data_IF_593894483357
#
_entry.id   IF_593894483357
#
_cell.length_a   1.000
_cell.length_b   1.000
_cell.length_c   1.000
_cell.angle_alpha   90.00
_cell.angle_beta   90.00
_cell.angle_gamma   90.00
#
_symmetry.space_group_name_H-M   'P 1'
#
loop_
_entity.id
_entity.type
_entity.pdbx_description
1 polymer ?
#
# COMPACT_ATOMS: atom_id res chain seq x y z
N UNK A 1 11.15 -13.21 -2.61
CA UNK A 1 9.46 -13.02 -2.68
C UNK A 1 8.99 -12.77 -0.94
N UNK A 2 8.38 -11.45 -0.77
CA UNK A 2 8.16 -10.98 0.39
C UNK A 2 6.59 -11.59 0.12
N UNK A 3 6.38 -12.40 1.63
CA UNK A 3 4.86 -12.95 2.42
C UNK A 3 4.42 -11.84 2.63
N UNK A 4 3.16 -11.04 2.10
CA UNK A 4 2.48 -10.28 2.48
C UNK A 4 1.35 -11.17 3.37
N UNK A 5 0.98 -10.64 4.47
CA UNK A 5 -0.34 -10.95 5.10
C UNK A 5 -1.63 -10.57 4.48
N UNK A 6 -2.55 -11.40 4.86
CA UNK A 6 -3.76 -11.37 4.07
C UNK A 6 -4.98 -10.30 4.28
N UNK A 7 -4.40 -9.87 5.46
CA UNK A 7 -4.82 -8.55 6.05
C UNK A 7 -3.94 -7.27 5.25
N UNK A 8 -3.19 -7.70 4.81
CA UNK A 8 -2.73 -6.24 3.83
C UNK A 8 -3.91 -5.80 2.69
N UNK A 9 -4.45 -6.76 2.51
CA UNK A 9 -5.38 -6.78 1.44
C UNK A 9 -6.60 -6.26 1.93
N UNK A 10 -7.54 -5.13 1.85
CA UNK A 10 -8.49 -4.85 2.53
C UNK A 10 -9.62 -4.86 1.41
N UNK A 11 -10.81 -5.22 1.81
CA UNK A 11 -12.14 -5.02 1.37
C UNK A 11 -12.93 -3.70 1.45
N UNK A 12 -12.14 -2.46 1.26
CA UNK A 12 -12.87 -1.26 0.71
C UNK A 12 -12.78 -0.95 -0.19
N UNK A 13 -13.15 0.26 -0.93
CA UNK A 13 -13.05 1.10 -1.53
C UNK A 13 -12.54 2.38 -1.51
N UNK A 14 -12.39 2.14 0.14
CA UNK A 14 -12.58 3.93 0.65
C UNK A 14 -11.29 4.08 1.83
N UNK A 15 -10.44 5.09 0.75
CA UNK A 15 -8.92 5.64 1.97
C UNK A 15 -9.82 6.11 3.15
N UNK A 16 -10.67 6.67 3.88
CA UNK A 16 -11.21 7.26 4.65
C UNK A 16 -11.20 5.71 5.88
N UNK A 17 -11.60 4.53 4.87
CA UNK A 17 -11.60 3.75 6.21
C UNK A 17 -10.65 2.77 6.05
N UNK A 18 -9.38 3.01 5.11
CA UNK A 18 -7.90 2.47 5.63
C UNK A 18 -7.11 3.24 6.81
N UNK A 19 -7.24 4.25 6.55
CA UNK A 19 -7.20 5.58 7.68
C UNK A 19 -7.32 5.12 8.86
N UNK A 20 -8.81 4.97 9.12
CA UNK A 20 -9.38 4.45 10.37
C UNK A 20 -9.11 2.98 10.84
N UNK A 21 -8.45 1.83 10.03
CA UNK A 21 -7.80 0.59 10.35
C UNK A 21 -6.68 0.62 10.92
N UNK A 22 -5.97 1.69 10.40
CA UNK A 22 -4.56 2.26 10.53
C UNK A 22 -4.39 2.76 11.85
N UNK A 23 -5.24 3.37 12.21
CA UNK A 23 -5.07 4.42 13.42
C UNK A 23 -6.08 3.64 15.04
N UNK A 24 -6.94 2.83 14.69
CA UNK A 24 -7.64 1.83 15.51
C UNK A 24 -6.51 0.60 15.79
N UNK A 25 -5.30 0.60 15.16
CA UNK A 25 -4.47 -0.63 16.16
C UNK A 25 -3.82 0.44 17.44
N UNK A 26 -3.19 -0.77 18.13
CA UNK A 26 -3.05 0.44 19.69
C UNK A 26 -1.82 0.89 19.21
N UNK A 27 -0.93 0.36 18.31
CA UNK A 27 0.34 1.05 18.02
C UNK A 27 0.36 2.53 16.47
N UNK A 28 0.44 3.66 17.00
CA UNK A 28 0.07 4.61 15.67
C UNK A 28 0.68 4.35 14.82
N UNK A 29 -0.27 4.47 13.51
CA UNK A 29 0.51 4.34 12.10
C UNK A 29 2.12 5.29 11.61
N UNK A 30 2.59 4.10 11.41
CA UNK A 30 4.16 4.72 11.32
C UNK A 30 4.55 5.25 10.07
N UNK A 31 5.49 5.79 9.61
CA UNK A 31 5.89 6.21 7.88
C UNK A 31 6.08 4.65 7.23
N UNK A 32 5.25 4.90 6.33
CA UNK A 32 5.46 3.54 4.96
C UNK A 32 4.78 2.43 5.64
N UNK A 33 3.52 2.62 6.51
CA UNK A 33 2.42 1.98 6.89
C UNK A 33 1.45 1.44 5.35
N UNK A 34 1.52 0.36 5.22
CA UNK A 34 0.92 0.37 3.81
C UNK A 34 -0.35 -1.08 3.44
N UNK A 35 -1.47 -0.55 2.92
CA UNK A 35 -2.55 -1.81 2.74
C UNK A 35 -2.55 -1.63 1.12
N UNK A 36 -3.62 -2.40 1.08
CA UNK A 36 -4.05 -2.39 -0.51
C UNK A 36 -5.33 -2.73 -0.53
N UNK A 37 -6.28 -1.87 -1.15
CA UNK A 37 -7.70 -2.08 -1.11
C UNK A 37 -7.93 -2.17 -2.55
N UNK A 38 -9.31 -2.18 -2.96
CA UNK A 38 -9.88 -2.48 -3.99
C UNK A 38 -10.36 -0.99 -4.65
N UNK A 39 -10.37 -0.93 -5.99
CA UNK A 39 -11.00 0.33 -6.41
C UNK A 39 -12.40 0.18 -6.88
N UNK A 40 -13.01 1.24 -6.75
CA UNK A 40 -14.98 1.21 -7.25
C UNK A 40 -14.91 0.21 -8.53
N UNK A 41 -13.61 -0.18 -9.30
CA UNK A 41 -13.70 -1.14 -10.78
C UNK A 41 -12.87 -2.61 -10.14
N UNK A 42 -13.92 -3.93 -10.48
CA UNK A 42 -13.18 -5.16 -9.84
C UNK A 42 -11.99 -5.50 -10.53
N UNK A 43 -11.09 -4.73 -11.00
CA UNK A 43 -9.79 -5.23 -11.71
C UNK A 43 -8.52 -4.18 -11.18
N UNK A 44 -9.13 -3.29 -10.76
CA UNK A 44 -7.84 -2.13 -10.01
C UNK A 44 -8.06 -2.24 -8.69
N UNK A 45 -6.54 -2.14 -8.39
CA UNK A 45 -6.37 -1.81 -6.88
C UNK A 45 -5.43 -0.90 -6.52
N UNK A 46 -5.50 -0.66 -5.30
CA UNK A 46 -4.93 0.85 -4.78
C UNK A 46 -4.07 0.66 -3.21
N UNK A 47 -2.99 0.87 -3.63
CA UNK A 47 -1.96 0.82 -3.10
C UNK A 47 -2.22 2.32 -1.90
N UNK A 48 -2.31 2.03 -0.64
CA UNK A 48 -2.41 3.14 0.65
C UNK A 48 -1.38 2.93 1.37
N UNK A 49 -0.29 4.36 1.47
CA UNK A 49 0.79 4.42 2.20
C UNK A 49 0.51 5.44 3.68
N UNK A 50 0.50 5.03 4.39
CA UNK A 50 0.46 6.43 5.74
C UNK A 50 2.00 6.97 5.64
N UNK A 51 1.48 8.48 5.45
CA UNK A 51 2.38 9.30 5.41
C UNK A 51 2.13 9.88 6.63
N UNK A 52 3.34 10.53 7.70
CA UNK A 52 3.55 10.60 8.73
C UNK A 52 3.61 12.21 8.86
N UNK A 53 4.19 12.99 7.92
CA UNK A 53 4.63 14.11 7.15
C UNK A 53 3.26 15.43 7.17
N UNK A 54 2.25 14.17 6.43
CA UNK A 54 0.74 15.28 6.38
C UNK A 54 0.05 14.41 7.46
N UNK A 55 0.16 13.38 8.14
CA UNK A 55 -0.91 13.03 9.02
C UNK A 55 -2.01 12.35 8.10
N UNK A 56 -1.86 11.71 7.49
CA UNK A 56 -3.10 11.17 6.17
C UNK A 56 -1.98 10.14 5.56
N UNK A 57 -2.92 9.43 4.77
CA UNK A 57 -2.47 8.06 3.67
C UNK A 57 -2.40 8.83 2.13
N UNK A 58 -1.19 8.50 1.03
CA UNK A 58 -1.34 8.63 -0.02
C UNK A 58 -2.40 7.74 -1.12
N UNK A 59 -2.53 7.42 -1.88
CA UNK A 59 -2.92 6.51 -2.74
C UNK A 59 -1.98 6.42 -4.17
N UNK A 60 -1.70 5.14 -4.16
CA UNK A 60 -1.47 4.80 -5.73
C UNK A 60 -2.31 3.71 -6.20
N UNK A 61 -2.47 4.42 -7.27
CA UNK A 61 -3.53 2.76 -8.20
C UNK A 61 -1.89 1.63 -9.09
N UNK A 62 -2.51 0.74 -8.42
CA UNK A 62 -1.83 -0.49 -9.08
C UNK A 62 -2.26 -0.30 -10.33
N UNK A 63 -1.50 -0.42 -11.56
CA UNK A 63 -1.86 -0.64 -12.89
C UNK A 63 -1.48 -2.40 -12.95
N UNK A 64 -2.05 -2.66 -14.38
CA UNK A 64 -1.68 -3.95 -14.31
C UNK A 64 -1.70 -4.38 -16.02
N UNK A 65 -0.50 -4.22 -16.82
CA UNK A 65 -0.94 -4.99 -18.32
C UNK A 65 0.47 -5.57 -18.65
N UNK A 66 0.32 -5.65 -19.89
CA UNK A 66 0.66 -7.48 -20.43
C UNK A 66 1.33 -8.42 -19.34
N UNK A 67 0.65 -8.53 -18.40
CA UNK A 67 1.82 -9.26 -16.90
C UNK A 67 2.17 -8.20 -15.71
N UNK A 68 2.25 -7.19 -16.33
CA UNK A 68 3.25 -6.58 -15.46
C UNK A 68 2.30 -5.40 -14.81
N UNK A 69 3.31 -5.29 -13.26
CA UNK A 69 2.36 -4.23 -12.48
C UNK A 69 3.37 -3.28 -12.26
N UNK A 70 2.74 -1.78 -12.14
CA UNK A 70 3.13 -1.00 -11.76
C UNK A 70 2.39 0.68 -11.47
N UNK A 71 3.03 1.60 -10.82
CA UNK A 71 2.60 2.71 -10.37
C UNK A 71 2.40 4.20 -11.43
N UNK A 72 3.97 3.79 -12.42
CA UNK A 72 3.89 4.46 -13.45
C UNK A 72 4.76 3.97 -14.73
N UNK A 73 3.74 4.09 -15.73
CA UNK A 73 4.36 3.70 -16.98
C UNK A 73 5.19 3.54 -17.20
N UNK A 74 6.61 4.05 -16.80
CA UNK A 74 8.11 3.96 -17.14
C UNK A 74 8.45 2.90 -16.18
N UNK A 75 7.97 2.54 -14.91
CA UNK A 75 8.73 1.47 -14.14
C UNK A 75 7.68 0.21 -13.61
N UNK A 76 8.26 -1.10 -14.44
CA UNK A 76 7.19 -2.28 -14.37
C UNK A 76 7.78 -3.64 -13.60
N UNK A 77 6.81 -3.93 -13.21
CA UNK A 77 7.52 -4.95 -12.48
C UNK A 77 7.00 -6.79 -12.58
N UNK A 78 7.60 -7.33 -12.73
CA UNK A 78 6.91 -9.13 -13.17
C UNK A 78 5.44 -9.60 -12.23
N UNK A 79 5.46 -8.60 -11.04
CA UNK A 79 4.59 -9.25 -9.23
C UNK A 79 4.78 -8.22 -8.81
N UNK A 80 3.82 -8.25 -7.61
CA UNK A 80 3.30 -7.21 -6.66
C UNK A 80 4.87 -7.50 -5.25
N UNK A 81 5.45 -8.35 -5.10
CA UNK A 81 6.63 -8.84 -4.43
C UNK A 81 7.55 -7.88 -5.27
N UNK A 82 7.90 -7.88 -6.30
CA UNK A 82 9.17 -6.95 -7.22
C UNK A 82 8.87 -5.84 -6.50
N UNK A 83 7.51 -5.25 -6.70
CA UNK A 83 7.17 -3.55 -6.86
C UNK A 83 7.12 -3.32 -5.30
N UNK A 84 7.06 -3.93 -4.37
CA UNK A 84 7.14 -3.69 -2.94
C UNK A 84 8.47 -3.71 -2.65
N UNK A 85 9.57 -5.10 -3.01
CA UNK A 85 10.64 -5.13 -2.67
C UNK A 85 11.70 -3.59 -2.96
N UNK A 86 11.10 -3.25 -4.70
CA UNK A 86 11.59 -1.78 -4.92
C UNK A 86 11.25 -0.85 -3.79
N UNK A 87 9.94 -0.84 -3.82
CA UNK A 87 9.56 1.00 -3.56
C UNK A 87 10.08 0.80 -1.82
N UNK A 88 10.71 -0.58 -1.39
CA UNK A 88 11.36 -0.50 0.60
C UNK A 88 12.26 -0.03 0.33
N UNK A 89 13.07 0.16 -0.65
CA UNK A 89 14.63 1.13 -0.66
C UNK A 89 14.13 2.06 -1.67
N UNK A 90 13.40 2.35 -2.32
CA UNK A 90 13.46 3.79 -3.17
C UNK A 90 11.93 4.13 -3.26
N UNK A 91 12.29 5.48 -3.06
CA UNK A 91 10.74 6.24 -2.68
C UNK A 91 9.48 5.88 -3.36
N UNK A 92 8.17 6.14 -3.18
CA UNK A 92 7.28 6.08 -3.93
C UNK A 92 7.11 7.65 -4.88
N UNK A 93 6.77 7.16 -6.00
CA UNK A 93 6.29 8.68 -6.67
C UNK A 93 5.74 9.77 -6.55
N UNK A 94 6.52 10.74 -6.48
CA UNK A 94 5.65 12.15 -6.35
C UNK A 94 6.28 12.57 -4.98
N UNK A 95 6.73 11.66 -3.97
CA UNK A 95 6.24 11.62 -2.92
C UNK A 95 7.92 11.70 -1.73
N UNK A 96 8.82 12.38 -1.95
CA UNK A 96 9.84 12.34 -1.48
C UNK A 96 11.10 11.31 -1.43
N UNK A 97 11.04 11.29 0.14
CA UNK A 97 11.53 10.37 0.75
C UNK A 97 10.41 8.69 1.28
N UNK A 98 9.14 9.10 0.98
CA UNK A 98 8.43 8.14 1.66
C UNK A 98 8.64 6.53 0.75
N UNK A 99 8.53 5.76 1.52
CA UNK A 99 9.11 3.93 1.64
C UNK A 99 8.36 3.52 1.66
N UNK A 100 7.97 2.48 1.20
CA UNK A 100 7.23 1.26 1.55
C UNK A 100 7.48 0.26 3.02
N UNK A 101 7.04 0.75 3.71
CA UNK A 101 8.22 0.11 5.51
C UNK A 101 7.28 -1.46 5.89
N UNK A 102 6.64 -0.97 6.32
CA UNK A 102 5.44 -2.10 6.73
C UNK A 102 4.10 -2.21 6.58
N UNK A 103 4.03 -3.86 5.62
CA UNK A 103 2.90 -4.42 5.84
C UNK A 103 1.70 -4.05 6.26
N UNK A 104 0.30 -3.71 6.44
CA UNK A 104 -0.43 -3.77 7.40
C UNK A 104 -0.90 -5.39 7.67
N UNK A 105 -0.89 -5.47 8.89
CA UNK A 105 -1.24 -6.52 9.90
C UNK A 105 -2.27 -6.41 10.66
N UNK A 106 -3.60 -7.14 10.66
CA UNK A 106 -4.78 -6.61 11.60
C UNK A 106 -3.69 -7.97 13.00
N UNK A 107 -3.48 -6.99 14.05
CA UNK A 107 -3.13 -8.17 15.23
C UNK A 107 -4.37 -8.48 15.84
N UNK A 108 -4.65 -10.03 15.92
CA UNK A 108 -5.68 -10.33 16.33
C UNK A 108 -5.37 -9.93 18.03
N UNK A 109 -5.92 -9.35 18.70
CA UNK A 109 -5.42 -9.37 20.27
C UNK A 109 -6.38 -10.24 20.37
N UNK A 110 -5.65 -11.43 20.74
CA UNK A 110 -6.32 -12.82 22.33
C UNK A 110 -6.46 -12.14 23.21
#
# INVERSE_FOLDING_TARGET
MVQLPDSVFIESTETSFVEKLFKDEPIPPQDGLYGIRNSGTKTSKVLVVWDTSIGKARNYRLFEENGCIFLESELTFPNLSALIEHYHCHPLPHHGSLCLQKPYSRTLSF
#
